data_IF_432680516783
#
_entry.id   IF_432680516783
#
_cell.length_a   1.000
_cell.length_b   1.000
_cell.length_c   1.000
_cell.angle_alpha   90.00
_cell.angle_beta   90.00
_cell.angle_gamma   90.00
#
_symmetry.space_group_name_H-M   'P 1'
#
loop_
_entity.id
_entity.type
_entity.pdbx_description
1 polymer ?
#
# COMPACT_ATOMS: atom_id res chain seq x y z
N UNK A 1 -1.95 14.00 14.03
CA UNK A 1 -2.17 12.97 13.89
C UNK A 1 -3.91 12.22 13.70
N UNK A 2 -4.17 11.22 13.26
CA UNK A 2 -5.24 10.84 13.25
C UNK A 2 -6.01 10.14 14.05
N UNK A 3 -7.19 10.05 14.30
CA UNK A 3 -7.45 9.21 15.48
C UNK A 3 -8.08 7.74 14.74
N UNK A 4 -8.44 6.65 15.40
CA UNK A 4 -8.69 5.63 15.45
C UNK A 4 -10.28 5.75 14.54
N UNK A 5 -10.69 6.30 15.00
CA UNK A 5 -12.30 7.09 15.17
C UNK A 5 -12.18 7.25 13.41
N UNK A 6 -11.44 8.79 13.33
CA UNK A 6 -11.21 9.66 12.08
C UNK A 6 -10.44 8.76 10.89
N UNK A 7 -9.62 7.78 10.94
CA UNK A 7 -9.13 7.10 10.51
C UNK A 7 -10.64 5.97 9.83
N UNK A 8 -10.82 5.17 10.79
CA UNK A 8 -12.28 3.89 10.12
C UNK A 8 -13.37 4.80 9.10
N UNK A 9 -13.42 6.15 9.82
CA UNK A 9 -14.73 6.97 9.22
C UNK A 9 -14.15 7.57 7.55
N UNK A 10 -12.97 8.12 7.32
CA UNK A 10 -11.97 8.40 6.20
C UNK A 10 -12.11 7.33 5.33
N UNK A 11 -11.73 5.95 5.85
CA UNK A 11 -11.22 4.70 5.30
C UNK A 11 -12.68 3.82 4.63
N UNK A 12 -14.20 4.12 5.41
CA UNK A 12 -15.48 3.71 5.45
C UNK A 12 -15.87 4.94 4.27
N UNK A 13 -15.26 6.14 3.78
CA UNK A 13 -15.80 7.55 2.81
C UNK A 13 -15.07 6.96 1.87
N UNK A 14 -13.70 6.87 1.95
CA UNK A 14 -13.12 5.92 0.72
C UNK A 14 -13.70 5.28 -0.45
N UNK A 15 -13.44 4.22 0.36
CA UNK A 15 -14.07 2.92 0.14
C UNK A 15 -15.98 3.26 -0.98
N UNK A 16 -16.92 3.83 0.12
CA UNK A 16 -17.89 4.15 -0.19
C UNK A 16 -17.95 5.02 -1.67
N UNK A 17 -17.27 5.76 -1.67
CA UNK A 17 -17.11 7.21 -2.85
C UNK A 17 -15.95 6.44 -3.90
N UNK A 18 -15.55 5.02 -3.84
CA UNK A 18 -15.34 4.64 -4.99
C UNK A 18 -13.72 5.12 -5.40
N UNK A 19 -13.50 5.65 -4.07
CA UNK A 19 -12.40 6.94 -4.64
C UNK A 19 -11.00 5.96 -5.53
N UNK A 20 -11.06 4.26 -4.88
CA UNK A 20 -9.76 3.84 -5.61
C UNK A 20 -10.43 3.02 -6.67
N UNK A 21 -11.46 2.65 -6.62
CA UNK A 21 -12.23 1.59 -7.67
C UNK A 21 -12.14 1.86 -8.76
N UNK A 22 -12.33 3.04 -9.20
CA UNK A 22 -12.22 3.54 -10.02
C UNK A 22 -10.67 4.13 -10.92
N UNK A 23 -9.54 3.88 -10.85
CA UNK A 23 -8.38 3.86 -11.22
C UNK A 23 -8.10 2.53 -12.10
N UNK A 24 -7.52 2.94 -12.70
CA UNK A 24 -7.01 1.75 -13.71
C UNK A 24 -5.95 0.97 -13.50
N UNK A 25 -5.11 1.38 -12.43
CA UNK A 25 -3.91 0.69 -11.72
C UNK A 25 -4.67 0.00 -10.59
N UNK A 26 -5.22 -0.08 -10.23
CA UNK A 26 -6.54 -0.87 -9.33
C UNK A 26 -7.41 -1.94 -10.41
N UNK A 27 -6.91 -3.07 -9.52
CA UNK A 27 -7.67 -4.56 -10.50
C UNK A 27 -8.93 -4.54 -9.34
N UNK A 28 -9.06 -4.91 -7.69
CA UNK A 28 -9.69 -4.64 -6.74
C UNK A 28 -9.85 -4.33 -5.53
N UNK A 29 -10.41 -3.92 -5.20
CA UNK A 29 -10.23 -3.55 -3.43
C UNK A 29 -11.49 -3.97 -2.40
N UNK A 30 -10.94 -4.47 -1.30
CA UNK A 30 -11.82 -5.42 -0.26
C UNK A 30 -11.53 -4.18 1.35
N UNK A 31 -12.73 -3.91 1.54
CA UNK A 31 -13.24 -3.26 2.95
C UNK A 31 -13.35 -4.58 3.46
N UNK A 32 -12.87 -4.49 4.50
CA UNK A 32 -13.07 -5.27 6.04
C UNK A 32 -12.84 -4.79 7.05
N UNK A 33 -13.60 -4.83 8.53
CA UNK A 33 -12.83 -4.54 10.10
C UNK A 33 -11.65 -3.43 10.08
N UNK A 34 -12.06 -2.19 9.52
CA UNK A 34 -11.30 -1.27 9.09
C UNK A 34 -9.84 -1.69 8.42
N UNK A 35 -9.46 -2.17 7.44
CA UNK A 35 -8.64 -2.83 6.87
C UNK A 35 -8.82 -2.57 5.64
N UNK A 36 -8.35 -2.28 4.61
CA UNK A 36 -8.24 -2.21 3.29
C UNK A 36 -7.20 -2.99 2.51
N UNK A 37 -7.83 -3.96 1.52
CA UNK A 37 -6.75 -4.45 0.58
C UNK A 37 -7.45 -4.10 -0.70
N UNK A 38 -6.04 -3.89 -1.17
CA UNK A 38 -6.23 -3.38 -2.77
C UNK A 38 -5.18 -4.57 -3.56
N UNK A 39 -5.72 -5.25 -4.84
CA UNK A 39 -4.82 -5.70 -5.73
C UNK A 39 -4.38 -4.60 -6.85
N UNK A 40 -3.49 -4.15 -6.59
CA UNK A 40 -2.34 -3.31 -7.55
C UNK A 40 -2.13 -4.16 -8.97
N UNK A 41 -2.03 -3.05 -10.05
CA UNK A 41 -1.10 -3.74 -11.21
C UNK A 41 -0.06 -2.52 -11.26
N UNK A 42 1.27 -3.48 -10.96
CA UNK A 42 2.79 -3.22 -10.91
C UNK A 42 2.97 -2.39 -12.39
N UNK A 43 3.90 -0.92 -12.19
CA UNK A 43 3.55 -0.29 -13.44
C UNK A 43 5.08 -1.19 -14.03
N UNK A 44 5.23 -0.94 -15.66
CA UNK A 44 6.61 -1.79 -16.27
C UNK A 44 7.24 -1.80 -15.48
N UNK A 45 8.12 -0.42 -14.37
CA UNK A 45 9.45 -0.23 -13.83
C UNK A 45 9.80 -1.62 -12.65
N UNK A 46 8.79 -1.49 -12.08
CA UNK A 46 8.43 -2.77 -11.11
C UNK A 46 8.18 -4.03 -11.76
N UNK A 47 7.25 -4.92 -12.68
CA UNK A 47 7.48 -5.88 -12.79
C UNK A 47 9.14 -6.16 -13.48
N UNK A 48 9.59 -5.31 -14.16
CA UNK A 48 10.98 -5.63 -15.10
C UNK A 48 12.11 -5.95 -13.99
N UNK A 49 12.36 -5.30 -12.70
CA UNK A 49 13.11 -4.98 -11.27
C UNK A 49 12.85 -6.69 -10.83
N UNK A 50 11.27 -7.02 -10.40
CA UNK A 50 10.83 -8.28 -9.51
C UNK A 50 10.29 -9.51 -9.96
N UNK A 51 9.58 -9.19 -11.23
CA UNK A 51 9.18 -9.89 -11.59
C UNK A 51 6.99 -10.19 -11.39
N UNK A 52 7.02 -9.48 -10.30
CA UNK A 52 5.79 -9.57 -10.22
C UNK A 52 4.61 -9.17 -10.94
N UNK A 53 4.29 -9.63 -10.84
CA UNK A 53 2.55 -9.35 -12.03
C UNK A 53 1.09 -8.75 -11.36
N UNK A 54 0.99 -8.57 -9.75
CA UNK A 54 0.21 -8.54 -9.13
C UNK A 54 1.24 -7.71 -7.94
N UNK A 55 0.92 -6.33 -7.37
CA UNK A 55 0.77 -5.95 -6.33
C UNK A 55 -0.29 -6.39 -4.97
N UNK A 56 -0.48 -6.62 -4.05
CA UNK A 56 -1.34 -6.82 -2.61
C UNK A 56 -0.85 -5.40 -2.28
N UNK A 57 -1.82 -4.25 -1.51
CA UNK A 57 -1.86 -3.16 -1.14
C UNK A 57 -2.50 -3.91 0.19
N UNK A 58 -1.86 -3.50 1.83
CA UNK A 58 -2.92 -3.79 2.77
C UNK A 58 -2.92 -2.31 3.51
N UNK A 59 -3.71 -1.43 4.04
CA UNK A 59 -3.76 -0.33 4.59
C UNK A 59 -4.65 -0.73 6.00
N UNK A 60 -4.28 0.13 6.93
CA UNK A 60 -4.96 -0.72 8.46
C UNK A 60 -3.89 0.68 9.51
N UNK A 61 -5.07 0.71 10.80
CA UNK A 61 -4.53 1.71 11.53
C UNK A 61 -3.59 1.29 12.33
N UNK A 62 -2.43 1.28 12.70
CA UNK A 62 -1.40 0.93 13.73
C UNK A 62 -1.70 2.00 15.27
N UNK A 63 -2.19 1.07 16.44
CA UNK A 63 -2.58 1.44 17.32
C UNK A 63 -1.48 1.97 17.70
N UNK A 64 -0.26 1.04 18.09
CA UNK A 64 0.88 1.95 18.39
C UNK A 64 1.59 3.16 18.25
N UNK A 65 1.35 3.41 16.95
CA UNK A 65 2.16 4.71 16.54
C UNK A 65 0.83 5.51 15.89
N UNK A 66 -0.49 5.41 16.07
CA UNK A 66 -1.97 6.04 16.64
C UNK A 66 -1.55 6.46 14.44
N UNK A 67 -0.70 5.76 13.60
CA UNK A 67 -1.30 6.14 12.33
C UNK A 67 -1.45 4.78 10.98
N UNK A 68 -1.84 5.54 9.76
CA UNK A 68 -2.03 4.61 8.96
C UNK A 68 -0.71 4.06 8.68
N UNK A 69 -0.50 2.56 8.44
CA UNK A 69 0.16 1.84 7.96
C UNK A 69 -0.12 1.11 6.29
N UNK A 70 1.60 1.13 5.88
CA UNK A 70 1.20 0.58 4.57
C UNK A 70 2.22 -0.84 4.80
N UNK A 71 1.25 -1.68 4.12
CA UNK A 71 2.09 -3.28 4.06
C UNK A 71 1.39 -3.52 2.37
N UNK A 72 2.88 -4.19 1.96
CA UNK A 72 2.69 -4.55 0.54
C UNK A 72 3.31 -5.79 0.27
N UNK A 73 2.63 -6.92 -0.58
CA UNK A 73 2.89 -8.04 -0.96
C UNK A 73 3.13 -8.35 -2.28
N UNK A 74 4.40 -9.04 -2.92
CA UNK A 74 4.63 -8.77 -4.62
C UNK A 74 3.72 -10.58 -4.98
N UNK A 75 3.33 -10.52 -5.66
CA UNK A 75 2.54 -12.02 -6.33
C UNK A 75 3.14 -12.30 -7.40
N UNK A 76 3.45 -13.06 -8.00
CA UNK A 76 4.23 -13.27 -9.66
C UNK A 76 3.00 -14.51 -10.00
N UNK A 77 2.72 -14.47 -11.09
CA UNK A 77 2.15 -15.33 -11.61
C UNK A 77 2.76 -15.90 -12.81
N UNK A 78 3.30 -17.08 -12.73
CA UNK A 78 4.23 -17.78 -13.62
C UNK A 78 3.60 -19.07 -14.39
N UNK A 79 3.61 -19.18 -15.64
CA UNK A 79 3.51 -20.66 -16.47
C UNK A 79 4.59 -21.99 -16.11
N UNK A 80 4.75 -22.74 -15.62
CA UNK A 80 5.96 -23.63 -15.31
C UNK A 80 5.61 -24.54 -16.32
N UNK A 81 7.20 -24.89 -16.76
CA UNK A 81 7.27 -26.17 -18.44
C UNK A 81 6.67 -27.12 -18.63
N UNK A 82 5.26 -27.15 -17.78
CA UNK A 82 4.53 -28.41 -17.71
C UNK A 82 3.05 -27.66 -18.11
N UNK A 83 3.00 -26.15 -17.80
CA UNK A 83 2.04 -25.79 -18.10
C UNK A 83 0.82 -25.09 -17.15
N UNK A 84 1.65 -25.82 -15.58
CA UNK A 84 0.99 -25.49 -14.10
C UNK A 84 1.08 -24.15 -14.25
N UNK A 85 -0.06 -23.45 -13.54
CA UNK A 85 0.17 -22.27 -12.90
C UNK A 85 0.91 -21.84 -11.68
N UNK A 86 2.24 -21.55 -11.76
CA UNK A 86 2.70 -21.28 -10.61
C UNK A 86 2.22 -20.03 -9.67
N UNK A 87 2.03 -19.37 -8.07
CA UNK A 87 2.32 -18.93 -8.07
C UNK A 87 3.22 -18.86 -6.92
N UNK A 88 3.85 -17.42 -6.80
CA UNK A 88 5.38 -17.17 -6.29
C UNK A 88 5.08 -16.08 -5.53
N UNK A 89 5.95 -15.69 -4.06
CA UNK A 89 6.24 -14.20 -4.09
C UNK A 89 8.03 -13.95 -4.51
N UNK A 90 7.64 -13.25 -5.25
CA UNK A 90 9.47 -12.99 -5.75
C UNK A 90 10.16 -12.52 -4.88
N UNK A 91 11.57 -13.18 -4.38
CA UNK A 91 12.90 -12.78 -3.44
C UNK A 91 13.55 -11.68 -3.72
N UNK A 92 12.84 -10.73 -3.03
CA UNK A 92 13.42 -9.35 -3.02
C UNK A 92 14.47 -8.94 -1.49
N UNK A 93 15.74 -8.48 -1.74
CA UNK A 93 16.18 -8.53 -0.55
C UNK A 93 15.87 -6.72 0.43
N UNK A 94 15.74 -5.98 -0.82
CA UNK A 94 15.38 -4.13 -0.34
C UNK A 94 14.11 -4.35 -1.21
N UNK A 95 12.99 -3.46 -0.89
CA UNK A 95 12.16 -2.75 -1.22
C UNK A 95 12.31 -1.44 -1.33
N UNK A 96 13.34 -0.70 -1.15
CA UNK A 96 13.65 0.35 -2.17
C UNK A 96 14.19 0.79 -3.24
N UNK A 97 14.38 0.00 -3.98
CA UNK A 97 14.07 -0.48 -5.06
C UNK A 97 12.72 -0.08 -6.29
N UNK A 98 11.98 0.15 -5.12
CA UNK A 98 10.57 0.43 -6.04
C UNK A 98 10.57 1.86 -5.67
N UNK A 99 11.32 2.78 -4.48
CA UNK A 99 10.85 3.93 -4.15
C UNK A 99 11.79 5.26 -5.26
N UNK A 100 11.69 6.24 -5.84
CA UNK A 100 12.01 7.29 -6.34
C UNK A 100 13.13 8.27 -5.06
N UNK A 101 14.33 8.48 -5.73
CA UNK A 101 15.51 8.80 -4.35
C UNK A 101 15.41 10.00 -3.43
N UNK A 102 14.05 10.45 -3.96
CA UNK A 102 13.35 11.50 -3.00
C UNK A 102 12.41 10.68 -2.00
N UNK A 103 11.77 9.70 -2.45
CA UNK A 103 10.86 8.97 -1.23
C UNK A 103 12.19 8.13 -0.30
N UNK A 104 13.27 7.68 -0.61
CA UNK A 104 13.73 6.35 0.30
C UNK A 104 13.91 6.95 1.35
N UNK A 105 13.86 8.04 1.86
CA UNK A 105 14.78 8.55 3.03
C UNK A 105 13.00 9.02 3.86
N UNK A 106 11.84 8.47 3.37
CA UNK A 106 10.67 8.83 4.01
C UNK A 106 10.33 7.59 4.84
N UNK A 107 10.78 6.90 4.20
CA UNK A 107 10.33 5.19 4.76
C UNK A 107 11.64 4.19 5.47
N UNK A 108 10.75 3.13 6.33
CA UNK A 108 12.21 2.67 6.70
C UNK A 108 11.32 1.19 6.31
N UNK A 109 11.68 0.60 5.71
CA UNK A 109 10.97 -0.59 4.62
C UNK A 109 11.46 -2.18 5.61
N UNK A 110 10.56 -2.76 6.32
CA UNK A 110 11.18 -4.14 7.11
C UNK A 110 9.69 -5.24 6.38
N UNK A 111 10.46 -6.40 6.41
CA UNK A 111 9.67 -7.13 6.17
C UNK A 111 8.72 -7.75 7.85
N UNK A 112 7.34 -7.77 7.97
CA UNK A 112 6.46 -8.32 9.01
C UNK A 112 6.25 -9.45 8.43
N UNK A 113 5.51 -10.41 9.63
CA UNK A 113 4.52 -11.42 9.58
C UNK A 113 3.11 -11.18 9.79
N UNK A 114 2.37 -11.19 8.98
CA UNK A 114 0.97 -10.90 9.29
C UNK A 114 -0.19 -11.74 8.45
N UNK A 115 -1.11 -12.69 9.10
CA UNK A 115 -2.08 -13.64 9.35
C UNK A 115 -0.93 -14.72 8.61
N UNK A 116 -0.11 -15.23 8.81
CA UNK A 116 1.07 -15.99 8.60
C UNK A 116 1.77 -16.01 6.89
N UNK A 117 1.55 -14.89 6.60
CA UNK A 117 2.20 -14.14 5.69
C UNK A 117 3.18 -13.22 5.56
N UNK A 118 4.52 -12.89 5.14
CA UNK A 118 5.58 -11.71 4.86
C UNK A 118 4.99 -10.95 4.27
N UNK A 119 4.82 -9.33 4.48
CA UNK A 119 4.83 -8.31 4.07
C UNK A 119 5.91 -7.52 4.16
N UNK A 120 5.63 -6.40 3.24
CA UNK A 120 6.86 -5.20 3.52
C UNK A 120 5.88 -4.25 4.05
N UNK A 121 6.54 -3.85 5.59
CA UNK A 121 5.73 -3.08 6.10
C UNK A 121 6.53 -1.80 5.93
N UNK A 122 5.45 -0.63 5.12
CA UNK A 122 6.47 0.84 5.01
C UNK A 122 6.26 1.46 6.19
N UNK A 123 7.00 1.73 6.95
CA UNK A 123 7.07 2.77 8.44
C UNK A 123 7.62 3.87 7.81
N UNK A 124 6.84 4.83 8.39
CA UNK A 124 6.50 6.17 7.68
C UNK A 124 7.66 7.32 8.66
N UNK A 125 8.57 8.10 8.55
CA UNK A 125 9.18 8.78 9.62
C UNK A 125 7.69 10.26 9.50
N UNK A 126 7.29 10.05 10.18
CA UNK A 126 6.63 11.65 10.35
C UNK A 126 5.56 12.30 9.28
N UNK A 127 4.13 11.09 9.23
CA UNK A 127 3.40 11.66 8.72
C UNK A 127 2.45 12.64 8.30
N UNK A 128 2.74 13.64 9.70
CA UNK A 128 1.84 14.69 9.93
C UNK A 128 2.56 15.67 9.47
N UNK A 129 4.16 15.79 9.02
CA UNK A 129 4.49 16.74 7.95
C UNK A 129 4.51 16.53 7.06
N UNK A 130 4.13 15.67 6.01
CA UNK A 130 4.34 15.12 4.73
C UNK A 130 2.69 15.52 4.16
N UNK A 131 1.49 14.74 4.94
CA UNK A 131 0.16 14.94 4.74
C UNK A 131 -0.89 16.13 5.00
N UNK A 132 0.20 16.89 5.78
CA UNK A 132 -0.07 18.78 6.86
C UNK A 132 -1.30 18.40 7.11
N UNK A 133 -0.71 19.01 8.76
CA UNK A 133 -2.29 18.77 9.14
C UNK A 133 -2.68 20.73 9.88
N UNK A 134 -3.56 20.63 8.35
CA UNK A 134 -4.48 21.98 8.58
C UNK A 134 -5.75 21.75 9.38
N UNK A 135 -6.37 22.75 10.63
CA UNK A 135 -7.46 21.52 10.60
C UNK A 135 -8.44 21.87 9.71
N UNK A 136 -8.78 23.04 8.25
CA UNK A 136 -9.17 22.74 6.91
C UNK A 136 -9.12 21.29 6.32
N UNK A 137 -8.04 20.30 6.82
CA UNK A 137 -7.69 19.40 5.88
C UNK A 137 -8.15 18.24 6.53
N UNK A 138 -8.44 18.10 7.83
CA UNK A 138 -8.45 16.47 8.71
C UNK A 138 -9.67 15.92 8.25
N UNK A 139 -10.59 16.31 7.44
CA UNK A 139 -11.50 15.26 6.48
C UNK A 139 -11.16 14.47 5.25
N UNK A 140 -9.98 14.97 5.17
CA UNK A 140 -9.20 14.25 3.30
C UNK A 140 -8.00 14.34 3.95
N UNK A 141 -7.26 13.97 5.03
CA UNK A 141 -5.80 13.30 5.49
C UNK A 141 -5.85 11.58 5.02
N UNK A 142 -6.45 11.18 5.05
CA UNK A 142 -6.64 9.64 4.88
C UNK A 142 -6.19 9.39 2.68
N UNK A 143 -7.28 10.40 2.47
CA UNK A 143 -6.59 10.27 1.26
C UNK A 143 -5.69 10.90 -0.02
N UNK A 144 -5.15 12.05 0.96
CA UNK A 144 -4.11 12.14 0.43
C UNK A 144 -3.11 11.52 0.77
N UNK A 145 -3.02 10.86 2.14
CA UNK A 145 -1.95 10.05 3.20
C UNK A 145 -2.23 8.80 1.56
N UNK A 146 -3.44 8.57 1.50
CA UNK A 146 -2.97 7.35 0.20
C UNK A 146 -2.60 7.83 -1.25
N UNK A 147 -2.23 8.80 -1.55
CA UNK A 147 -2.09 9.28 -3.06
C UNK A 147 -0.78 9.72 -2.75
N UNK A 148 -0.21 10.07 -1.23
CA UNK A 148 1.40 9.90 -1.21
C UNK A 148 2.33 8.36 -1.08
N UNK A 149 1.40 8.09 -0.31
CA UNK A 149 2.21 6.73 0.08
C UNK A 149 1.55 5.78 0.11
N UNK A 150 0.82 5.27 -1.44
CA UNK A 150 0.47 4.47 -2.06
C UNK A 150 0.92 4.69 -3.95
N UNK A 151 0.52 5.90 -4.09
CA UNK A 151 -0.16 5.76 -5.89
C UNK A 151 1.17 6.79 -6.12
N UNK A 152 1.79 7.80 -5.45
CA UNK A 152 3.32 8.32 -6.26
C UNK A 152 4.37 7.67 -6.65
N UNK A 153 4.28 6.53 -6.31
CA UNK A 153 5.30 5.41 -6.96
C UNK A 153 4.72 4.05 -7.56
N UNK A 154 3.52 3.66 -6.80
CA UNK A 154 3.31 2.34 -7.33
C UNK A 154 2.07 1.82 -8.34
N UNK A 155 1.08 3.56 -8.41
CA UNK A 155 -0.08 3.39 -9.33
C UNK A 155 0.80 3.90 -10.50
N UNK A 156 0.10 3.73 -11.85
CA UNK A 156 0.22 4.17 -12.78
C UNK A 156 -0.43 5.91 -13.31
#
# INVERSE_FOLDING_TARGET
MITKTQFDTQLQQIYAERTLQDRTDVQVVFFQDSTLLIHLSPKPSIREKTGATLLLGRIEYSEIYQEPSLYIQLIEHKRGLDGLEIISHPSINDMNIFLPDDYQTLFVIQPEVLDGSVWWCFHQCDTSKIVGENSSTTGTYLKRWISVFLFSWLGD
#
